data_IF_820524422603
#
_entry.id   IF_820524422603
#
_cell.length_a   1.000
_cell.length_b   1.000
_cell.length_c   1.000
_cell.angle_alpha   90.00
_cell.angle_beta   90.00
_cell.angle_gamma   90.00
#
_symmetry.space_group_name_H-M   'P 1'
#
loop_
_entity.id
_entity.type
_entity.pdbx_description
1 polymer ?
#
# COMPACT_ATOMS: atom_id res chain seq x y z
N UNK A 1 14.96 -47.77 6.77
CA UNK A 1 14.65 -48.84 7.65
C UNK A 1 13.95 -48.03 9.28
N UNK A 2 12.49 -48.07 9.39
CA UNK A 2 12.14 -47.05 9.92
C UNK A 2 11.74 -47.32 11.95
N UNK A 3 11.21 -46.93 12.30
CA UNK A 3 9.93 -46.24 12.07
C UNK A 3 9.44 -44.54 12.21
N UNK A 4 8.69 -44.01 11.62
CA UNK A 4 7.12 -44.17 12.04
C UNK A 4 6.42 -43.97 12.67
N UNK A 5 5.87 -42.30 12.95
CA UNK A 5 5.15 -42.42 14.65
C UNK A 5 4.33 -41.63 13.63
N UNK A 6 2.72 -42.23 13.29
CA UNK A 6 1.43 -41.26 13.16
C UNK A 6 0.99 -41.56 14.59
N UNK A 7 -0.29 -40.57 14.83
CA UNK A 7 -1.20 -40.25 15.73
C UNK A 7 -1.89 -39.13 15.23
N UNK A 8 -3.36 -39.62 14.70
CA UNK A 8 -4.09 -39.24 14.78
C UNK A 8 -5.11 -39.01 15.68
N UNK A 9 -6.70 -38.56 15.62
CA UNK A 9 -7.85 -38.92 16.13
C UNK A 9 -7.73 -37.64 17.31
N UNK A 10 -8.54 -36.69 17.94
CA UNK A 10 -10.07 -37.26 17.61
C UNK A 10 -10.56 -35.76 17.61
N UNK A 11 -11.95 -35.82 16.76
CA UNK A 11 -12.55 -34.82 16.40
C UNK A 11 -14.00 -34.56 16.99
N UNK A 12 -14.29 -34.05 17.87
CA UNK A 12 -15.61 -34.18 19.46
C UNK A 12 -16.79 -33.32 18.56
N UNK A 13 -18.06 -33.86 18.37
CA UNK A 13 -19.30 -33.35 17.59
C UNK A 13 -19.76 -32.34 18.91
N UNK A 14 -21.00 -31.46 18.94
CA UNK A 14 -22.05 -31.35 18.79
C UNK A 14 -22.55 -30.84 19.97
N UNK A 15 -22.47 -29.94 20.54
CA UNK A 15 -23.94 -28.98 21.27
C UNK A 15 -24.61 -28.04 20.73
N UNK A 16 -25.86 -28.57 20.36
CA UNK A 16 -27.10 -27.23 20.15
C UNK A 16 -27.62 -27.05 21.73
N UNK A 17 -27.79 -25.64 21.86
CA UNK A 17 -28.87 -25.38 23.09
C UNK A 17 -29.57 -24.29 21.92
N UNK A 18 -30.98 -24.22 22.48
CA UNK A 18 -32.28 -23.71 21.98
C UNK A 18 -32.27 -22.52 23.35
N UNK A 19 -33.36 -21.13 22.74
CA UNK A 19 -33.89 -20.63 23.67
C UNK A 19 -33.29 -19.40 24.33
N UNK A 20 -34.31 -18.21 24.13
CA UNK A 20 -34.52 -17.11 24.71
C UNK A 20 -34.06 -16.02 24.12
N UNK A 21 -35.05 -15.27 23.92
CA UNK A 21 -35.24 -13.43 23.80
C UNK A 21 -35.86 -12.75 25.19
N UNK A 22 -34.75 -12.18 25.52
CA UNK A 22 -34.96 -11.12 26.27
C UNK A 22 -33.86 -9.76 26.22
N UNK A 23 -34.79 -8.84 25.98
CA UNK A 23 -34.85 -6.89 25.76
C UNK A 23 -33.29 -6.80 26.73
N UNK A 24 -32.77 -5.79 26.40
CA UNK A 24 -31.87 -4.82 27.37
C UNK A 24 -30.88 -3.90 26.54
N UNK A 25 -31.48 -2.60 25.93
CA UNK A 25 -30.45 -1.27 26.13
C UNK A 25 -29.12 -0.82 26.97
N UNK A 26 -28.69 -0.28 26.50
CA UNK A 26 -26.96 0.21 26.23
C UNK A 26 -26.20 -0.59 26.15
N UNK A 27 -24.61 0.29 25.35
CA UNK A 27 -24.67 1.30 25.48
C UNK A 27 -23.60 1.14 24.55
N UNK A 28 -23.13 2.52 23.79
CA UNK A 28 -22.61 3.12 22.21
C UNK A 28 -21.35 2.80 22.20
N UNK A 29 -20.63 1.89 21.61
CA UNK A 29 -19.25 2.01 20.56
C UNK A 29 -19.20 3.21 19.51
N UNK A 30 -17.91 3.95 19.38
CA UNK A 30 -18.12 4.98 18.06
C UNK A 30 -17.45 3.84 17.18
N UNK A 31 -18.36 3.84 16.31
CA UNK A 31 -18.42 3.38 14.87
C UNK A 31 -17.29 4.66 14.27
N UNK A 32 -16.15 4.64 14.67
CA UNK A 32 -15.11 6.21 13.85
C UNK A 32 -14.24 5.05 12.83
N UNK A 33 -14.67 4.40 12.02
CA UNK A 33 -13.37 4.05 10.97
C UNK A 33 -13.91 4.76 10.04
N UNK A 34 -13.27 5.72 9.27
CA UNK A 34 -12.58 6.46 8.28
C UNK A 34 -13.12 5.40 6.72
N UNK A 35 -13.98 5.03 6.60
CA UNK A 35 -14.42 4.02 5.14
C UNK A 35 -14.32 5.02 3.98
N UNK A 36 -13.03 4.71 3.41
CA UNK A 36 -12.54 5.73 2.48
C UNK A 36 -13.43 6.11 1.34
N UNK A 37 -14.42 7.14 1.69
CA UNK A 37 -15.50 7.19 0.43
C UNK A 37 -15.15 7.82 -0.70
N UNK A 38 -14.87 7.19 -1.85
CA UNK A 38 -14.59 7.02 -2.88
C UNK A 38 -14.76 8.63 -3.89
N UNK A 39 -16.28 9.36 -2.96
CA UNK A 39 -16.85 10.43 -4.48
C UNK A 39 -16.55 11.56 -3.28
N UNK A 40 -15.87 11.76 -2.57
CA UNK A 40 -14.90 13.08 -1.76
C UNK A 40 -14.05 14.06 -2.65
N UNK A 41 -14.81 14.63 -3.59
CA UNK A 41 -14.80 16.16 -4.38
C UNK A 41 -13.30 16.68 -4.02
N UNK A 42 -12.59 16.51 -5.73
CA UNK A 42 -11.58 17.65 -5.86
C UNK A 42 -11.83 18.92 -6.44
N UNK A 43 -12.08 19.73 -5.84
CA UNK A 43 -12.30 21.28 -6.60
C UNK A 43 -10.98 21.38 -7.66
N UNK A 44 -11.09 21.63 -8.86
CA UNK A 44 -10.07 21.94 -9.98
C UNK A 44 -9.45 23.27 -9.65
N UNK A 45 -8.09 23.28 -9.44
CA UNK A 45 -6.95 24.22 -9.47
C UNK A 45 -5.92 24.20 -9.99
N UNK A 46 -5.63 24.86 -11.09
CA UNK A 46 -4.33 24.77 -12.16
C UNK A 46 -3.89 23.89 -12.63
N UNK A 47 -4.04 23.64 -13.88
CA UNK A 47 -3.24 22.73 -14.76
C UNK A 47 -3.49 21.17 -15.01
N UNK A 48 -4.97 20.64 -14.62
CA UNK A 48 -4.81 19.02 -15.18
C UNK A 48 -4.33 19.33 -16.37
N UNK A 49 -3.38 18.35 -16.82
CA UNK A 49 -3.75 17.47 -17.89
C UNK A 49 -4.08 15.88 -17.17
N UNK A 50 -4.98 15.67 -18.45
CA UNK A 50 -5.84 14.14 -18.72
C UNK A 50 -4.69 13.70 -19.44
N UNK A 51 -3.95 12.53 -19.17
CA UNK A 51 -3.28 11.77 -19.80
C UNK A 51 -3.92 10.52 -19.83
N UNK A 52 -3.88 9.41 -20.97
CA UNK A 52 -3.46 8.01 -21.16
C UNK A 52 -2.90 7.85 -20.07
N UNK A 53 -3.07 6.25 -19.09
CA UNK A 53 -2.17 6.03 -17.81
C UNK A 53 -1.15 4.96 -18.41
N UNK A 54 -0.27 6.21 -18.77
CA UNK A 54 1.21 5.77 -18.63
C UNK A 54 2.44 5.79 -17.39
N UNK A 55 1.68 5.99 -16.61
CA UNK A 55 2.27 6.58 -15.30
C UNK A 55 3.09 5.35 -14.80
N UNK A 56 4.84 5.24 -15.41
CA UNK A 56 5.56 4.75 -14.60
C UNK A 56 5.47 4.34 -12.55
N UNK A 57 4.96 5.07 -12.43
CA UNK A 57 4.69 4.95 -10.62
C UNK A 57 4.33 6.25 -10.23
N UNK A 58 3.91 6.13 -8.78
CA UNK A 58 3.93 7.57 -8.10
C UNK A 58 3.03 7.02 -6.89
N UNK A 59 2.50 7.90 -5.81
CA UNK A 59 1.61 7.54 -4.73
C UNK A 59 0.28 8.53 -4.92
N UNK A 60 -0.60 7.65 -4.09
CA UNK A 60 -1.85 7.84 -4.18
C UNK A 60 -2.38 9.16 -3.26
N UNK A 61 -3.35 9.69 -3.26
CA UNK A 61 -3.75 10.33 -2.33
C UNK A 61 -4.18 9.62 -1.33
N UNK A 62 -3.82 9.90 0.19
CA UNK A 62 -3.90 9.23 1.20
C UNK A 62 -3.01 8.41 1.73
N UNK A 63 -2.35 8.25 0.88
CA UNK A 63 -0.70 7.70 1.08
C UNK A 63 -0.10 8.70 2.36
N UNK A 64 0.94 8.19 3.07
CA UNK A 64 1.89 9.19 3.94
C UNK A 64 2.90 8.87 3.22
N UNK A 65 4.07 9.51 3.66
CA UNK A 65 5.33 9.87 3.63
C UNK A 65 6.36 9.86 4.73
N UNK A 66 7.32 8.98 5.13
CA UNK A 66 7.73 9.48 6.22
C UNK A 66 9.36 10.71 6.13
N UNK A 67 9.14 11.57 6.66
CA UNK A 67 9.67 12.76 6.88
C UNK A 67 10.67 13.49 7.87
N UNK A 68 11.75 14.39 7.90
CA UNK A 68 11.61 14.28 9.81
C UNK A 68 11.18 15.30 10.54
N UNK A 69 9.72 15.90 9.82
CA UNK A 69 8.08 15.81 10.59
C UNK A 69 7.60 14.62 11.47
N UNK A 70 8.38 13.57 10.85
CA UNK A 70 7.25 12.47 10.90
C UNK A 70 6.43 12.23 9.90
N UNK A 71 5.61 10.97 9.96
CA UNK A 71 4.46 10.33 8.91
C UNK A 71 3.50 11.69 7.86
N UNK A 72 4.27 12.27 7.22
CA UNK A 72 2.99 13.37 6.61
C UNK A 72 2.09 12.88 5.37
N UNK A 73 1.25 13.30 4.92
CA UNK A 73 0.65 13.06 3.98
C UNK A 73 0.92 13.43 2.94
N UNK A 74 0.90 12.56 1.15
CA UNK A 74 2.11 13.11 0.24
C UNK A 74 1.07 14.30 -0.53
N UNK A 75 0.18 14.65 -0.23
CA UNK A 75 -0.37 15.90 -0.46
C UNK A 75 0.08 17.18 -0.10
N UNK A 76 0.21 16.85 1.15
CA UNK A 76 1.00 18.08 1.98
C UNK A 76 2.22 18.50 1.75
N UNK A 77 3.37 17.51 0.98
CA UNK A 77 4.44 17.59 0.79
C UNK A 77 4.78 18.44 -0.22
N UNK A 78 5.67 19.53 -0.21
CA UNK A 78 6.49 20.52 -0.96
C UNK A 78 8.09 20.35 -1.06
N UNK A 79 8.23 21.28 -2.07
CA UNK A 79 9.31 21.09 -2.37
C UNK A 79 10.56 22.24 -1.16
N UNK A 80 11.67 21.05 -1.29
CA UNK A 80 12.32 21.64 -0.05
C UNK A 80 11.79 20.39 0.93
N UNK A 81 11.08 20.37 1.66
CA UNK A 81 10.59 18.79 2.86
C UNK A 81 11.71 18.23 2.55
N UNK A 82 12.40 17.93 3.78
CA UNK A 82 12.97 16.69 4.15
C UNK A 82 12.68 15.07 4.29
N UNK A 83 12.70 14.62 3.06
CA UNK A 83 12.08 13.11 3.02
C UNK A 83 12.91 12.06 3.61
N UNK A 84 12.94 11.38 4.55
CA UNK A 84 13.58 9.91 5.08
C UNK A 84 14.26 8.88 4.08
N UNK A 85 14.69 8.51 3.56
CA UNK A 85 15.32 7.45 2.58
C UNK A 85 16.00 6.44 3.28
N UNK A 86 16.25 5.42 2.75
CA UNK A 86 16.98 4.47 3.24
C UNK A 86 18.88 5.12 2.82
N UNK A 87 18.97 5.75 2.38
CA UNK A 87 20.69 6.60 2.23
C UNK A 87 20.38 7.80 2.81
N UNK A 88 19.58 8.25 3.72
CA UNK A 88 19.24 9.36 4.46
C UNK A 88 18.74 10.27 4.10
N UNK A 89 18.49 11.33 4.18
CA UNK A 89 17.45 12.21 4.57
C UNK A 89 18.10 12.83 3.08
N UNK A 90 16.62 13.45 2.34
CA UNK A 90 16.76 14.02 0.75
C UNK A 90 15.95 15.00 0.38
N UNK A 91 15.97 16.06 0.19
CA UNK A 91 15.01 17.66 -0.14
C UNK A 91 14.00 16.91 -1.74
N UNK A 92 12.86 17.14 -1.39
CA UNK A 92 12.38 17.19 -2.34
C UNK A 92 12.85 18.52 -3.15
N UNK A 93 12.71 18.00 -4.65
CA UNK A 93 12.86 19.27 -5.85
C UNK A 93 11.72 19.60 -6.29
N UNK A 94 10.36 18.63 -6.51
CA UNK A 94 9.39 18.98 -6.62
C UNK A 94 8.13 18.19 -6.42
N UNK A 95 7.07 18.22 -6.34
CA UNK A 95 6.11 17.77 -5.64
C UNK A 95 5.08 17.93 -7.09
N UNK A 96 4.95 16.58 -8.59
CA UNK A 96 4.02 16.56 -9.32
C UNK A 96 2.65 15.81 -8.93
N UNK A 97 1.47 16.40 -9.32
CA UNK A 97 0.03 15.55 -9.06
C UNK A 97 -0.76 15.85 -10.18
N UNK A 98 -1.32 14.73 -11.35
CA UNK A 98 -2.54 14.33 -11.83
C UNK A 98 -3.55 13.44 -11.23
N UNK A 99 -4.82 13.86 -11.68
CA UNK A 99 -5.94 13.18 -11.72
C UNK A 99 -6.17 12.28 -12.55
N UNK A 100 -6.13 11.00 -12.46
CA UNK A 100 -6.22 9.78 -13.05
C UNK A 100 -7.54 9.21 -12.97
N UNK A 101 -8.45 9.39 -14.19
CA UNK A 101 -10.07 8.69 -14.55
C UNK A 101 -10.12 7.61 -14.08
N UNK A 102 -9.63 6.91 -14.48
CA UNK A 102 -9.00 4.55 -14.69
C UNK A 102 -8.26 4.82 -14.76
N UNK A 103 -7.28 3.72 -13.95
CA UNK A 103 -6.48 2.83 -14.27
C UNK A 103 -6.51 1.36 -12.90
N UNK A 104 -5.73 0.58 -14.13
CA UNK A 104 -5.24 -0.57 -13.75
C UNK A 104 -4.28 -0.85 -12.72
N UNK A 105 -4.15 -0.72 -11.43
CA UNK A 105 -2.99 -1.05 -10.67
C UNK A 105 -3.34 -2.40 -9.63
N UNK A 106 -2.05 -1.95 -8.75
CA UNK A 106 -2.27 -3.60 -8.20
C UNK A 106 -2.71 -3.09 -6.77
N UNK A 107 -3.74 -3.96 -5.79
CA UNK A 107 -3.75 -3.80 -4.53
C UNK A 107 -2.65 -4.88 -3.75
N UNK A 108 -2.04 -4.03 -2.61
CA UNK A 108 -1.30 -4.84 -2.37
C UNK A 108 -2.40 -4.85 -0.43
N UNK A 109 -2.59 -6.08 0.04
CA UNK A 109 -3.31 -6.39 1.53
C UNK A 109 -2.63 -5.60 2.35
N UNK A 110 -2.83 -5.52 3.46
CA UNK A 110 -2.32 -5.29 4.92
C UNK A 110 -1.56 -6.34 4.81
N UNK A 111 -0.21 -6.00 5.62
CA UNK A 111 0.53 -7.05 6.38
C UNK A 111 1.00 -8.52 4.88
N UNK A 112 0.88 -7.80 3.78
CA UNK A 112 1.32 -9.14 2.27
C UNK A 112 2.63 -9.33 2.11
N UNK A 113 3.52 -7.97 2.20
CA UNK A 113 4.82 -7.83 2.76
C UNK A 113 5.71 -8.28 3.61
N UNK A 114 4.69 -8.17 5.25
CA UNK A 114 5.67 -8.81 6.11
C UNK A 114 4.47 -8.04 7.17
N UNK A 115 4.85 -8.62 8.41
CA UNK A 115 4.34 -7.96 9.89
C UNK A 115 3.98 -6.21 9.54
N UNK A 116 2.65 -5.93 9.51
CA UNK A 116 2.45 -4.72 9.10
C UNK A 116 2.63 -4.14 7.72
N UNK A 117 3.23 -5.14 6.89
CA UNK A 117 4.00 -4.21 5.95
C UNK A 117 2.51 -4.46 4.49
N UNK A 118 2.23 -3.86 3.99
CA UNK A 118 1.73 -1.98 4.36
C UNK A 118 0.93 -2.24 5.84
N UNK A 119 0.77 -1.27 6.34
CA UNK A 119 -0.34 -1.09 7.92
C UNK A 119 -1.98 -1.14 7.49
N UNK A 120 -1.80 -0.62 6.56
CA UNK A 120 -3.20 -0.87 5.53
C UNK A 120 -2.94 -1.06 3.78
N UNK A 121 -4.53 -1.33 3.54
CA UNK A 121 -4.42 -1.74 1.95
C UNK A 121 -3.84 -0.87 0.99
N UNK A 122 -3.29 -0.91 0.42
CA UNK A 122 -2.04 0.09 -0.62
C UNK A 122 -2.19 -0.26 -2.09
N UNK A 123 -2.53 0.69 -2.73
CA UNK A 123 -2.56 0.44 -4.24
C UNK A 123 -1.56 1.32 -4.89
N UNK A 124 -1.09 0.84 -6.17
CA UNK A 124 0.02 1.28 -6.72
C UNK A 124 -0.04 0.89 -8.17
N UNK A 125 0.68 1.83 -8.68
CA UNK A 125 0.86 1.56 -10.17
C UNK A 125 1.95 0.10 -10.82
N UNK A 126 1.25 -1.25 -11.49
CA UNK A 126 2.14 -2.56 -11.54
C UNK A 126 3.64 -1.99 -11.87
N UNK A 127 3.89 -0.93 -12.42
CA UNK A 127 5.43 -0.69 -12.46
C UNK A 127 6.26 -0.07 -11.41
N UNK A 128 5.31 0.41 -10.33
CA UNK A 128 5.98 0.83 -9.33
C UNK A 128 7.06 0.32 -8.57
N UNK A 129 7.83 -0.02 -8.33
CA UNK A 129 8.90 -0.68 -7.92
C UNK A 129 9.42 -0.31 -6.38
N UNK A 130 8.97 -1.61 -5.47
CA UNK A 130 9.09 -2.06 -3.76
C UNK A 130 10.22 -2.68 -3.74
N UNK A 131 11.27 -2.45 -2.99
CA UNK A 131 12.44 -2.98 -2.17
C UNK A 131 11.70 -4.34 -1.29
N UNK A 132 11.49 -5.61 -1.60
CA UNK A 132 11.81 -6.77 -1.03
C UNK A 132 12.19 -7.02 -0.35
N UNK A 133 12.24 -7.97 1.03
CA UNK A 133 13.29 -8.20 1.32
C UNK A 133 13.13 -9.55 1.99
N UNK A 134 12.13 -9.77 1.82
CA UNK A 134 11.43 -11.66 1.77
C UNK A 134 12.06 -12.62 0.95
N UNK A 135 11.94 -14.00 1.35
CA UNK A 135 12.11 -15.12 0.24
C UNK A 135 11.97 -15.04 -1.23
N UNK A 136 10.56 -13.67 -1.43
CA UNK A 136 10.45 -13.16 -3.00
C UNK A 136 11.74 -12.76 -3.43
N UNK A 137 12.58 -12.38 -2.87
CA UNK A 137 13.25 -11.30 -3.54
C UNK A 137 14.50 -12.39 -4.09
N UNK A 138 14.82 -13.65 -3.06
CA UNK A 138 15.76 -14.49 -3.41
C UNK A 138 15.34 -15.42 -4.63
N UNK A 139 13.52 -15.55 -4.73
CA UNK A 139 12.98 -16.45 -5.63
C UNK A 139 12.92 -15.82 -7.06
N UNK A 140 12.59 -14.60 -6.96
CA UNK A 140 12.88 -13.80 -8.27
C UNK A 140 13.50 -13.32 -8.83
N UNK A 141 15.25 -12.93 -7.77
CA UNK A 141 16.00 -11.90 -8.17
C UNK A 141 17.57 -13.14 -8.01
N UNK A 142 17.45 -14.39 -6.83
CA UNK A 142 18.20 -14.99 -6.33
C UNK A 142 19.18 -13.90 -5.84
N UNK A 143 18.90 -12.95 -4.70
CA UNK A 143 19.28 -12.39 -3.96
C UNK A 143 19.09 -11.88 -2.98
N UNK A 144 19.09 -11.60 -1.12
CA UNK A 144 18.61 -11.18 -0.57
C UNK A 144 17.24 -10.18 0.20
N UNK A 145 18.00 -9.06 -0.72
CA UNK A 145 16.81 -7.97 -1.24
C UNK A 145 16.76 -7.53 -2.87
N UNK A 146 15.96 -7.12 -3.26
CA UNK A 146 15.61 -6.52 -4.11
C UNK A 146 14.87 -5.34 -4.54
N UNK A 147 15.01 -4.47 -5.15
CA UNK A 147 14.04 -3.60 -5.99
C UNK A 147 12.77 -4.47 -7.14
N UNK A 148 11.56 -4.74 -6.65
CA UNK A 148 11.23 -5.55 -8.03
C UNK A 148 9.41 -4.48 -8.14
N UNK A 149 9.34 -4.42 -8.88
CA UNK A 149 7.75 -3.95 -9.88
C UNK A 149 6.74 -4.47 -8.86
N UNK A 150 5.87 -4.18 -8.55
CA UNK A 150 4.62 -4.25 -7.63
C UNK A 150 3.92 -5.41 -8.28
N UNK A 151 3.92 -5.19 -9.45
CA UNK A 151 2.96 -6.54 -10.82
C UNK A 151 3.71 -7.74 -10.41
N UNK A 152 4.74 -7.86 -10.26
CA UNK A 152 5.57 -9.13 -10.26
C UNK A 152 5.54 -9.75 -8.76
N UNK A 153 5.00 -8.94 -8.24
CA UNK A 153 4.75 -9.75 -6.68
C UNK A 153 3.26 -10.53 -6.84
N UNK A 154 2.55 -10.49 -7.69
CA UNK A 154 0.92 -10.72 -7.64
C UNK A 154 0.59 -12.34 -7.32
N UNK A 155 0.22 -12.52 -6.44
CA UNK A 155 -0.57 -14.16 -6.19
C UNK A 155 -1.61 -14.31 -5.97
N UNK A 156 -2.50 -13.44 -6.76
CA UNK A 156 -3.87 -13.56 -6.61
C UNK A 156 -4.66 -13.02 -5.17
N UNK A 157 -4.09 -13.62 -4.16
CA UNK A 157 -4.91 -13.48 -2.79
C UNK A 157 -4.95 -12.13 -2.56
N UNK A 158 -3.19 -12.08 -1.91
CA UNK A 158 -3.37 -10.49 -1.29
C UNK A 158 -2.75 -9.54 -2.07
N UNK A 159 -2.15 -10.12 -3.19
CA UNK A 159 -1.56 -8.99 -4.45
C UNK A 159 -2.65 -9.30 -5.65
N UNK A 160 -3.08 -8.41 -5.96
CA UNK A 160 -3.59 -8.42 -6.87
C UNK A 160 -4.03 -7.47 -7.98
N UNK A 161 -4.78 -7.71 -8.96
CA UNK A 161 -4.76 -6.46 -9.92
C UNK A 161 -6.16 -5.78 -9.33
N UNK A 162 -6.74 -4.56 -10.03
CA UNK A 162 -7.65 -3.72 -9.50
C UNK A 162 -8.14 -2.68 -10.76
N UNK A 163 -9.08 -2.01 -10.69
CA UNK A 163 -9.50 -1.18 -11.18
C UNK A 163 -9.89 -0.11 -10.38
N UNK A 164 -9.21 0.82 -10.30
CA UNK A 164 -9.16 2.03 -9.38
C UNK A 164 -10.17 2.97 -10.94
N UNK A 165 -11.21 4.40 -9.97
CA UNK A 165 -11.52 5.57 -10.81
C UNK A 165 -10.93 6.91 -9.95
N UNK A 166 -10.98 7.79 -10.28
CA UNK A 166 -11.46 9.25 -9.80
C UNK A 166 -9.86 9.44 -8.65
N UNK A 167 -8.68 8.78 -9.13
CA UNK A 167 -7.88 8.65 -8.02
C UNK A 167 -6.72 9.92 -8.59
N UNK A 168 -6.26 10.81 -7.39
CA UNK A 168 -5.13 11.80 -7.89
C UNK A 168 -3.47 10.99 -7.21
N UNK A 169 -2.50 10.61 -8.31
CA UNK A 169 -1.64 10.52 -8.15
C UNK A 169 -0.23 11.67 -7.72
N UNK A 170 0.73 11.45 -6.97
CA UNK A 170 1.61 12.59 -6.91
C UNK A 170 3.14 11.66 -7.01
N UNK A 171 3.91 12.65 -7.93
CA UNK A 171 5.17 12.54 -8.07
C UNK A 171 6.30 13.06 -7.16
N UNK A 172 7.11 12.05 -6.86
CA UNK A 172 7.75 12.61 -5.98
C UNK A 172 9.48 12.92 -6.47
N UNK A 173 9.99 14.28 -7.09
CA UNK A 173 11.19 14.43 -7.88
C UNK A 173 12.06 14.90 -6.24
N UNK A 174 13.72 14.32 -7.18
CA UNK A 174 14.84 14.25 -6.18
C UNK A 174 15.74 14.37 -7.22
N UNK A 175 17.08 14.99 -6.13
CA UNK A 175 18.21 15.06 -7.37
C UNK A 175 18.96 13.73 -7.46
N UNK A 176 18.17 12.68 -7.31
CA UNK A 176 18.29 11.20 -8.22
C UNK A 176 17.52 9.94 -7.50
N UNK A 177 17.93 9.12 -7.81
CA UNK A 177 17.13 7.54 -7.11
C UNK A 177 17.06 7.02 -5.74
N UNK A 178 15.85 7.24 -5.24
CA UNK A 178 16.11 6.73 -4.00
C UNK A 178 15.13 5.62 -3.71
N UNK A 179 14.80 5.41 -2.55
CA UNK A 179 14.19 4.12 -2.07
C UNK A 179 13.82 5.12 -0.72
N UNK A 180 12.33 5.54 -0.75
CA UNK A 180 11.73 6.09 0.50
C UNK A 180 10.67 5.72 1.15
N UNK A 181 10.50 5.76 2.83
CA UNK A 181 9.49 4.76 3.18
C UNK A 181 7.87 5.56 3.12
N UNK A 182 7.09 4.98 2.43
CA UNK A 182 5.84 5.70 2.04
C UNK A 182 4.90 4.54 2.08
N UNK A 183 3.13 4.33 3.00
CA UNK A 183 2.21 3.85 2.97
C UNK A 183 3.05 2.18 3.77
N UNK A 184 3.87 2.78 4.62
CA UNK A 184 4.21 1.28 5.46
C UNK A 184 5.44 0.73 4.56
N UNK A 185 5.81 1.14 3.18
CA UNK A 185 6.48 0.57 2.37
C UNK A 185 7.92 1.01 2.21
N UNK A 186 8.73 0.69 1.44
CA UNK A 186 9.65 0.72 1.16
C UNK A 186 9.74 1.15 -0.62
N UNK A 187 9.59 2.10 -1.25
CA UNK A 187 9.06 2.50 -2.35
C UNK A 187 10.36 2.97 -3.11
N UNK A 188 10.85 3.03 -4.54
CA UNK A 188 11.81 3.23 -5.25
C UNK A 188 10.82 4.60 -5.95
N UNK A 189 11.46 5.38 -5.94
CA UNK A 189 11.34 6.82 -6.52
C UNK A 189 11.35 6.42 -7.77
N UNK A 190 10.22 6.95 -8.82
CA UNK A 190 9.83 6.75 -10.36
C UNK A 190 10.01 8.21 -10.74
N UNK A 191 10.82 8.81 -11.85
CA UNK A 191 11.23 9.71 -12.61
C UNK A 191 9.92 9.61 -13.39
N UNK A 192 9.18 11.64 -13.66
CA UNK A 192 8.31 11.60 -14.41
C UNK A 192 8.86 12.24 -15.75
#
# INVERSE_FOLDING_TARGET
MGPAFSTEFKQSDGFQASGGLTSGLADGLPEGGRRFDPAVLLAPDAAERVLPVTSTGGLLAGMTVLTLRGTVPVGDLVAGDRVITRAGTRALRAVQSEVILRAEMIRVSASALGVDQPEEDLYLSPEQPVLVRDWRAQALKGQPQAVIPVGALIDGEYIRPVTVVGQRIFRLEFDGPVVLYAGGLELASVEG
#
